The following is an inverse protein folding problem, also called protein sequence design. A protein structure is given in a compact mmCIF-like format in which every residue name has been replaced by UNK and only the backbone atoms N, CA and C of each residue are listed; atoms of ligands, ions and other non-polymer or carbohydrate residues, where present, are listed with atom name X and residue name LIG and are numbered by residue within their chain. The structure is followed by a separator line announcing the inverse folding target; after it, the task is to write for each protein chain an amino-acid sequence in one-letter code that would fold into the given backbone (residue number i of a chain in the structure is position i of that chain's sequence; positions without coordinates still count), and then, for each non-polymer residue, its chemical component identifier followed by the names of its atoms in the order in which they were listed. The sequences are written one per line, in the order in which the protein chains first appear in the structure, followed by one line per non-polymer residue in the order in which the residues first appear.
data_IF_039422199374
#
_entry.id   IF_039422199374
#
_cell.length_a   1.000
_cell.length_b   1.000
_cell.length_c   1.000
_cell.angle_alpha   90.00
_cell.angle_beta   90.00
_cell.angle_gamma   90.00
#
_symmetry.space_group_name_H-M   'P 1'
#
loop_
_entity.id
_entity.type
_entity.pdbx_description
1 polymer ?
#
# COMPACT_ATOMS: atom_id res chain seq x y z
N UNK A 1 18.28 2.04 12.31
CA UNK A 1 16.82 2.14 11.65
C UNK A 1 15.89 2.80 12.13
N UNK A 2 15.30 3.88 11.47
CA UNK A 2 14.53 4.87 11.72
C UNK A 2 13.44 3.72 12.06
N UNK A 3 12.70 3.66 13.41
CA UNK A 3 11.33 2.76 13.37
C UNK A 3 10.89 3.84 12.89
N UNK A 4 9.37 3.13 12.38
CA UNK A 4 8.66 3.64 11.38
C UNK A 4 7.16 4.22 12.44
N UNK A 5 7.12 5.20 12.56
CA UNK A 5 6.49 5.91 13.58
C UNK A 5 5.08 5.28 13.65
N UNK A 6 4.54 5.10 12.50
CA UNK A 6 3.32 4.66 11.65
C UNK A 6 3.61 2.89 12.03
N UNK A 7 4.25 2.11 12.47
CA UNK A 7 4.39 0.94 12.21
C UNK A 7 3.20 -0.09 13.44
N UNK A 8 2.64 0.50 14.51
CA UNK A 8 1.81 0.25 14.93
C UNK A 8 0.77 -0.11 14.81
N UNK A 9 0.00 1.00 13.79
CA UNK A 9 -1.19 1.62 13.27
C UNK A 9 -1.22 1.54 12.28
N UNK A 10 -0.26 0.77 11.30
CA UNK A 10 -0.34 0.33 10.17
C UNK A 10 -1.36 -1.23 9.50
N UNK A 11 -2.53 -0.86 9.32
CA UNK A 11 -3.75 -1.52 8.65
C UNK A 11 -2.92 -3.37 8.24
N UNK A 12 -1.84 -2.88 7.15
CA UNK A 12 -0.96 -3.64 6.43
C UNK A 12 -0.14 -4.77 7.16
N UNK A 13 0.26 -3.98 8.27
CA UNK A 13 1.52 -4.81 9.34
C UNK A 13 0.54 -5.54 10.09
N UNK A 14 -0.94 -4.83 11.06
CA UNK A 14 -1.21 -6.01 11.56
C UNK A 14 -1.93 -6.89 10.89
N UNK A 15 -2.70 -6.75 9.36
CA UNK A 15 -2.72 -8.48 9.00
C UNK A 15 -2.15 -8.92 8.56
N UNK A 16 -0.78 -8.86 7.82
CA UNK A 16 0.61 -9.75 8.21
C UNK A 16 1.24 -10.14 9.15
N UNK A 17 1.34 -9.67 10.59
CA UNK A 17 1.98 -9.55 11.62
C UNK A 17 3.04 -10.73 11.56
N UNK A 18 2.22 -11.86 11.58
CA UNK A 18 3.00 -13.10 11.73
C UNK A 18 3.81 -14.02 10.75
N UNK A 19 3.27 -13.17 8.91
CA UNK A 19 4.11 -13.81 8.20
C UNK A 19 5.60 -13.05 8.42
N UNK A 20 5.28 -12.04 8.80
CA UNK A 20 6.38 -10.34 8.76
C UNK A 20 7.15 -11.12 10.29
N UNK A 21 7.36 -12.26 10.67
CA UNK A 21 8.13 -12.29 11.75
C UNK A 21 9.32 -13.37 11.39
N UNK A 22 8.60 -14.30 10.53
CA UNK A 22 9.28 -15.28 9.62
C UNK A 22 10.16 -15.16 8.46
N UNK A 23 10.23 -13.60 7.82
CA UNK A 23 10.51 -13.80 6.29
C UNK A 23 11.09 -12.18 6.31
N UNK A 24 12.35 -12.59 6.61
CA UNK A 24 12.93 -11.10 6.23
C UNK A 24 13.34 -10.76 4.95
N UNK A 25 12.36 -10.85 4.11
CA UNK A 25 11.83 -10.06 2.60
C UNK A 25 10.40 -9.50 3.38
N UNK A 26 10.23 -9.57 3.64
CA UNK A 26 8.35 -9.30 4.00
C UNK A 26 8.82 -8.30 4.73
N UNK A 27 9.93 -8.15 5.91
CA UNK A 27 10.47 -7.18 6.16
C UNK A 27 10.91 -5.63 5.74
N UNK A 28 11.60 -6.44 4.45
CA UNK A 28 12.18 -5.06 3.91
C UNK A 28 11.02 -4.62 2.89
N UNK A 29 9.73 -5.70 2.49
CA UNK A 29 8.46 -5.08 1.82
C UNK A 29 7.94 -4.04 2.32
N UNK A 30 7.46 -4.49 4.11
CA UNK A 30 7.60 -3.36 5.02
C UNK A 30 7.82 -2.20 4.95
N UNK A 31 9.62 -1.83 4.92
CA UNK A 31 9.90 -0.77 4.85
C UNK A 31 10.30 -0.09 3.45
N UNK A 32 9.61 -0.92 2.91
CA UNK A 32 9.29 0.21 1.26
C UNK A 32 7.67 0.62 1.54
N UNK A 33 7.15 -0.59 2.09
CA UNK A 33 5.33 -0.22 2.21
C UNK A 33 5.18 1.10 3.24
N UNK A 34 5.71 0.92 3.88
CA UNK A 34 5.41 1.83 5.09
C UNK A 34 5.80 3.01 5.16
N UNK A 35 7.67 3.19 4.18
CA UNK A 35 8.72 3.99 4.13
C UNK A 35 8.03 4.92 3.05
N UNK A 36 7.70 4.12 2.43
CA UNK A 36 6.73 4.86 0.88
C UNK A 36 7.29 6.34 0.30
N UNK A 37 8.67 6.10 0.32
CA UNK A 37 9.08 7.99 0.35
C UNK A 37 10.41 8.16 0.30
N UNK A 38 10.94 7.24 -1.10
CA UNK A 38 12.22 7.82 -1.40
C UNK A 38 12.00 7.95 -2.93
N UNK A 39 11.09 8.63 -3.10
CA UNK A 39 10.38 8.94 -4.28
C UNK A 39 9.00 9.84 -4.01
N UNK A 40 8.73 11.05 -4.63
CA UNK A 40 7.41 12.06 -4.73
C UNK A 40 6.51 10.61 -5.78
N UNK A 41 6.82 9.51 -5.59
CA UNK A 41 6.13 8.83 -6.51
C UNK A 41 5.13 7.54 -5.88
N UNK A 42 5.02 7.35 -4.53
CA UNK A 42 4.52 7.14 -3.77
C UNK A 42 2.59 7.01 -4.18
N UNK A 43 2.09 6.37 -5.29
CA UNK A 43 0.51 6.24 -5.21
C UNK A 43 0.13 6.19 -4.36
N UNK A 44 0.21 5.13 -3.23
CA UNK A 44 -0.57 4.12 -2.15
C UNK A 44 -0.36 5.72 -1.04
N UNK A 45 0.49 6.60 -1.01
CA UNK A 45 0.21 8.00 0.01
C UNK A 45 -0.35 8.85 -0.65
N UNK A 46 -0.53 9.08 -1.88
CA UNK A 46 -1.03 10.43 -2.61
C UNK A 46 -2.39 9.63 -2.64
N UNK A 47 -3.23 8.53 -2.83
CA UNK A 47 -4.19 8.07 -2.46
C UNK A 47 -4.72 8.51 -1.01
N UNK A 48 -3.78 7.86 0.14
CA UNK A 48 -4.45 8.16 1.41
C UNK A 48 -4.64 9.84 1.67
N UNK A 49 -3.85 10.40 1.16
CA UNK A 49 -3.65 11.44 1.22
C UNK A 49 -5.26 12.56 1.01
N UNK A 50 -5.72 11.91 -0.24
CA UNK A 50 -7.00 12.04 -0.97
C UNK A 50 -8.24 12.16 -0.22
N UNK A 51 -7.89 10.17 0.63
CA UNK A 51 -9.06 9.37 0.73
C UNK A 51 -9.24 10.25 2.60
N UNK A 52 -8.47 10.91 2.95
CA UNK A 52 -7.77 11.43 4.53
C UNK A 52 -7.83 10.29 5.42
N UNK A 53 -7.00 9.40 4.81
CA UNK A 53 -6.23 8.28 5.85
C UNK A 53 -5.53 6.94 5.14
N UNK A 54 -4.84 6.16 5.70
CA UNK A 54 -4.29 5.28 4.89
C UNK A 54 -5.49 3.83 5.30
N UNK A 55 -6.66 3.80 6.27
CA UNK A 55 -7.55 2.48 6.98
C UNK A 55 -8.28 2.89 5.34
N UNK A 56 -8.49 4.04 4.36
CA UNK A 56 -9.69 3.83 3.42
C UNK A 56 -8.57 3.34 1.75
N UNK A 57 -7.38 2.87 2.22
CA UNK A 57 -7.18 2.83 0.74
C UNK A 57 -6.54 0.92 1.58
N UNK A 58 -7.04 -0.08 0.31
CA UNK A 58 -6.50 -1.20 0.26
C UNK A 58 -5.27 -1.87 0.78
N UNK A 59 -5.73 -3.08 1.29
CA UNK A 59 -4.54 -3.71 2.29
C UNK A 59 -3.43 -4.03 1.21
N UNK A 60 -3.85 -4.68 0.22
CA UNK A 60 -3.09 -5.13 -0.83
C UNK A 60 -2.59 -3.99 -2.45
N UNK A 61 -2.54 -2.87 -1.75
CA UNK A 61 -2.10 -1.93 -2.70
C UNK A 61 -0.40 -1.97 -2.13
N UNK A 62 0.17 -2.00 -3.45
CA UNK A 62 1.11 -1.64 -3.25
C UNK A 62 1.64 -0.36 -3.19
N UNK A 63 2.99 0.39 -2.64
CA UNK A 63 3.15 2.21 -2.66
C UNK A 63 3.54 2.50 -4.40
N UNK A 64 3.77 1.89 -5.64
CA UNK A 64 3.45 2.32 -6.89
C UNK A 64 1.54 1.91 -7.35
N UNK A 65 0.82 1.90 -6.80
CA UNK A 65 -0.50 1.88 -6.74
C UNK A 65 -1.14 0.16 -7.30
N UNK A 66 -0.05 -0.53 -7.69
CA UNK A 66 -0.67 -1.91 -8.18
C UNK A 66 -0.99 -3.03 -7.37
N UNK A 67 -1.99 -4.16 -7.18
CA UNK A 67 -2.13 -5.02 -6.11
C UNK A 67 -0.91 -5.70 -5.84
N UNK A 68 -0.53 -6.63 -4.32
CA UNK A 68 -0.25 -7.62 -4.15
C UNK A 68 0.11 -8.35 -5.12
N UNK A 69 1.66 -9.01 -5.91
CA UNK A 69 1.62 -10.25 -6.23
C UNK A 69 0.55 -11.28 -6.06
N UNK A 70 -0.35 -12.11 -6.78
CA UNK A 70 -0.38 -13.32 -6.53
C UNK A 70 -2.57 -12.32 -5.67
N UNK A 71 -2.74 -11.46 -5.98
CA UNK A 71 -3.70 -10.99 -5.19
C UNK A 71 -4.66 -9.86 -6.64
N UNK A 72 -5.58 -9.52 -7.11
CA UNK A 72 -6.07 -8.95 -7.65
C UNK A 72 -6.57 -7.34 -7.36
N UNK A 73 -7.49 -6.77 -8.02
CA UNK A 73 -8.46 -5.20 -7.67
C UNK A 73 -9.51 -5.94 -7.11
N UNK A 74 -10.15 -6.99 -6.80
CA UNK A 74 -11.16 -7.64 -6.18
C UNK A 74 -12.02 -6.85 -4.74
N UNK A 75 -12.81 -6.21 -4.87
CA UNK A 75 -13.47 -5.48 -3.55
C UNK A 75 -12.31 -3.95 -3.28
N UNK A 76 -11.37 -3.53 -4.55
CA UNK A 76 -11.32 -2.00 -4.62
C UNK A 76 -12.55 -1.28 -4.89
N UNK A 77 -12.61 -0.29 -4.22
CA UNK A 77 -13.82 0.74 -4.67
C UNK A 77 -13.76 1.46 -5.93
N UNK A 78 -14.61 1.92 -6.70
CA UNK A 78 -14.02 2.49 -8.13
C UNK A 78 -13.47 4.23 -7.45
N UNK A 79 -13.80 4.78 -6.61
CA UNK A 79 -12.92 5.52 -5.92
C UNK A 79 -11.41 5.11 -6.27
N UNK A 80 -11.09 3.63 -5.66
CA UNK A 80 -9.75 3.71 -5.46
C UNK A 80 -9.03 3.37 -7.17
N UNK A 81 -10.13 2.72 -7.77
CA UNK A 81 -9.77 2.49 -9.02
C UNK A 81 -9.24 3.12 -9.90
N UNK A 82 -10.11 4.66 -9.94
CA UNK A 82 -9.85 6.07 -10.46
C UNK A 82 -8.14 6.53 -9.75
N UNK A 83 -8.32 6.46 -8.40
CA UNK A 83 -7.55 7.42 -8.08
C UNK A 83 -6.25 6.13 -8.39
N UNK A 84 -6.02 5.15 -8.30
CA UNK A 84 -4.73 4.44 -9.10
C UNK A 84 -4.76 4.79 -10.45
N UNK A 85 -5.53 4.49 -11.19
CA UNK A 85 -5.08 4.87 -12.64
C UNK A 85 -4.89 6.46 -12.45
N UNK A 86 -5.41 7.31 -12.09
CA UNK A 86 -4.93 8.87 -12.31
C UNK A 86 -3.24 8.87 -12.10
N UNK A 87 -2.85 8.15 -10.40
CA UNK A 87 -1.26 8.47 -10.41
C UNK A 87 -0.43 7.19 -11.02
N UNK A 88 -1.06 6.08 -11.87
CA UNK A 88 -0.36 4.71 -12.30
C UNK A 88 -0.28 4.80 -14.08
N UNK A 89 -1.22 5.86 -14.38
CA UNK A 89 -1.68 5.75 -15.94
C UNK A 89 -2.24 4.57 -16.00
N UNK A 90 -2.01 3.58 -15.33
CA UNK A 90 -2.73 1.76 -15.48
C UNK A 90 -4.41 1.86 -16.00
N UNK A 91 -4.91 1.45 -16.79
CA UNK A 91 -6.47 1.04 -16.41
C UNK A 91 -6.11 -0.63 -15.79
N UNK A 92 -7.03 -0.37 -15.09
CA UNK A 92 -6.97 -1.39 -13.95
C UNK A 92 -9.07 -1.87 -14.09
N UNK A 93 -9.78 -1.56 -15.02
CA UNK A 93 -10.97 -2.05 -15.64
C UNK A 93 -10.52 -2.70 -16.62
N UNK A 94 -11.19 -4.43 -16.80
CA UNK A 94 -11.51 -4.87 -17.62
C UNK A 94 -12.43 -4.83 -18.02
#
# INVERSE_FOLDING_TARGET
MSVCVNYEKCPFLKKYRSELEENNNLKNSIQFYCMGGWDDRCTRRSIAEVLGGSEYVPVNMMPEGRPLPGTGVEGWSEEILILAQKYTGLDFRD
#
